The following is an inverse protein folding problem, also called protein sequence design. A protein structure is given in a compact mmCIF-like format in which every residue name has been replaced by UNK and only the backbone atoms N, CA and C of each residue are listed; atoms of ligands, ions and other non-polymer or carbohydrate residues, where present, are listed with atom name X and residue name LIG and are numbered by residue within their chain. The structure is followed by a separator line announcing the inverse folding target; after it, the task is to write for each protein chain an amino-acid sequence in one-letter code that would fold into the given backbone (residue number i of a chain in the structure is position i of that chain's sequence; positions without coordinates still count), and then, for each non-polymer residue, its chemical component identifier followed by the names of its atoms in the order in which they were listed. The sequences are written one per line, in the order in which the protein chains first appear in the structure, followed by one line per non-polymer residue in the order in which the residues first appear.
data_IF_307184719058
#
_entry.id   IF_307184719058
#
_cell.length_a   1.000
_cell.length_b   1.000
_cell.length_c   1.000
_cell.angle_alpha   90.00
_cell.angle_beta   90.00
_cell.angle_gamma   90.00
#
_symmetry.space_group_name_H-M   'P 1'
#
loop_
_entity.id
_entity.type
_entity.pdbx_description
1 polymer ?
#
# COMPACT_ATOMS: atom_id res chain seq x y z
N UNK A 1 17.13 -3.24 -17.89
CA UNK A 1 15.80 -2.99 -17.09
C UNK A 1 14.95 -2.08 -17.19
N UNK A 2 13.43 -2.77 -17.82
CA UNK A 2 12.62 -1.64 -18.11
C UNK A 2 11.65 -1.19 -16.58
N UNK A 3 12.06 0.13 -16.19
CA UNK A 3 11.55 0.60 -14.82
C UNK A 3 10.13 0.79 -15.16
N UNK A 4 9.56 -0.33 -14.46
CA UNK A 4 8.20 0.06 -14.04
C UNK A 4 7.66 1.03 -13.06
N UNK A 5 6.85 2.27 -13.75
CA UNK A 5 6.56 3.03 -12.65
C UNK A 5 5.28 2.43 -11.98
N UNK A 6 5.83 1.94 -10.88
CA UNK A 6 5.05 1.64 -10.07
C UNK A 6 4.49 2.57 -8.54
N UNK A 7 4.02 2.77 -8.46
CA UNK A 7 3.09 3.50 -7.21
C UNK A 7 2.27 3.12 -6.07
N UNK A 8 2.63 3.32 -4.76
CA UNK A 8 1.61 2.62 -3.52
C UNK A 8 0.99 4.30 -3.24
N UNK A 9 -0.71 3.49 -3.20
CA UNK A 9 -1.62 4.77 -2.85
C UNK A 9 -2.08 4.21 -1.61
N UNK A 10 -2.50 5.17 -0.93
CA UNK A 10 -2.84 5.04 0.52
C UNK A 10 -4.19 5.54 0.68
N UNK A 11 -5.29 4.91 1.18
CA UNK A 11 -6.41 5.71 1.49
C UNK A 11 -7.29 5.40 2.36
N UNK A 12 -7.80 6.29 3.32
CA UNK A 12 -8.68 6.22 4.64
C UNK A 12 -9.88 5.78 4.02
N UNK A 13 -10.69 4.95 4.54
CA UNK A 13 -12.19 4.30 4.08
C UNK A 13 -13.40 4.82 5.55
N UNK A 14 -13.81 5.60 5.17
CA UNK A 14 -14.47 6.14 6.66
C UNK A 14 -15.67 4.88 7.06
N UNK A 15 -16.63 5.36 8.12
CA UNK A 15 -17.85 4.24 8.56
C UNK A 15 -18.75 4.05 6.98
N UNK A 16 -19.00 5.11 6.02
CA UNK A 16 -19.67 4.73 4.91
C UNK A 16 -19.46 4.27 3.86
N UNK A 17 -17.80 3.45 4.15
CA UNK A 17 -17.16 3.11 3.11
C UNK A 17 -16.32 4.06 1.74
N UNK A 18 -16.53 5.11 2.03
CA UNK A 18 -16.09 6.39 1.19
C UNK A 18 -14.60 6.45 1.41
N UNK A 19 -13.81 6.15 0.72
CA UNK A 19 -12.50 6.81 0.19
C UNK A 19 -12.05 8.04 0.64
N UNK A 20 -10.81 8.53 1.09
CA UNK A 20 -10.03 9.30 0.75
C UNK A 20 -8.81 8.90 0.44
N UNK A 21 -8.24 9.84 -0.26
CA UNK A 21 -6.76 9.90 -0.54
C UNK A 21 -5.84 10.02 0.48
N UNK A 22 -4.87 9.26 0.74
CA UNK A 22 -3.59 9.36 1.82
C UNK A 22 -2.30 10.07 1.29
N UNK A 23 -2.30 9.36 0.28
CA UNK A 23 -1.18 10.22 -0.57
C UNK A 23 -0.60 8.93 -1.72
N UNK A 24 0.22 9.48 -2.61
CA UNK A 24 1.28 8.26 -3.81
C UNK A 24 2.49 8.66 -3.22
N UNK A 25 2.84 7.51 -3.37
CA UNK A 25 4.59 7.28 -2.86
C UNK A 25 4.98 6.04 -4.20
N UNK A 26 6.31 6.46 -4.69
CA UNK A 26 6.86 6.12 -5.58
C UNK A 26 8.32 4.34 -4.59
N UNK A 27 8.14 4.45 -3.92
CA UNK A 27 8.84 3.82 -3.19
C UNK A 27 8.56 3.28 -1.91
N UNK A 28 8.41 1.80 -1.25
CA UNK A 28 8.06 1.35 -0.35
C UNK A 28 8.63 2.45 1.33
N UNK A 29 10.27 2.42 0.90
CA UNK A 29 10.71 3.59 1.82
C UNK A 29 10.01 4.71 2.42
N UNK A 30 9.08 5.34 1.16
CA UNK A 30 8.41 6.68 1.57
C UNK A 30 7.09 6.53 2.03
N UNK A 31 6.83 5.33 1.65
CA UNK A 31 5.19 4.60 1.86
C UNK A 31 5.21 4.40 3.58
N UNK A 32 6.20 4.22 3.92
CA UNK A 32 6.57 3.46 5.30
C UNK A 32 6.88 4.76 6.37
N UNK A 33 7.96 5.75 5.63
CA UNK A 33 8.35 6.57 6.48
C UNK A 33 7.28 8.02 6.84
N UNK A 34 6.51 8.38 5.18
CA UNK A 34 5.67 8.95 5.41
C UNK A 34 4.08 9.10 4.95
N UNK A 35 3.73 7.54 4.39
CA UNK A 35 2.48 7.47 4.08
C UNK A 35 1.55 6.72 4.99
N UNK A 36 2.06 6.12 6.10
CA UNK A 36 1.16 5.64 7.39
C UNK A 36 0.95 6.55 8.07
N UNK A 37 -0.02 7.44 8.17
CA UNK A 37 -0.70 8.32 8.87
C UNK A 37 -2.49 7.99 8.67
N UNK A 38 -3.12 8.51 10.26
CA UNK A 38 -4.68 8.87 10.31
C UNK A 38 -4.69 9.97 9.58
N UNK A 39 -5.69 10.71 8.73
CA UNK A 39 -6.09 11.78 8.44
C UNK A 39 -7.21 12.05 9.87
N UNK A 40 -7.25 12.58 10.34
CA UNK A 40 -8.17 13.39 11.57
C UNK A 40 -9.85 13.39 11.40
N UNK A 41 -9.30 14.27 9.81
CA UNK A 41 -10.71 14.68 8.78
C UNK A 41 -12.07 13.75 8.66
N UNK A 42 -11.12 12.33 8.70
CA UNK A 42 -11.97 11.56 8.42
C UNK A 42 -12.26 10.32 9.17
N UNK A 43 -13.71 10.24 9.05
CA UNK A 43 -14.48 9.43 10.09
C UNK A 43 -14.30 8.06 10.27
N UNK A 44 -13.06 7.48 10.48
CA UNK A 44 -13.28 5.87 10.57
C UNK A 44 -11.91 5.32 10.72
N UNK A 45 -11.49 3.76 10.68
CA UNK A 45 -10.35 3.62 10.88
C UNK A 45 -9.91 2.43 10.05
N UNK A 46 -10.65 2.30 8.95
CA UNK A 46 -10.34 1.79 7.35
C UNK A 46 -8.81 2.48 6.84
N UNK A 47 -8.57 1.66 6.44
CA UNK A 47 -7.20 1.67 5.48
C UNK A 47 -6.74 0.95 4.48
N UNK A 48 -6.66 1.23 3.47
CA UNK A 48 -6.42 0.73 2.45
C UNK A 48 -5.02 1.28 1.46
N UNK A 49 -4.13 -0.12 0.76
CA UNK A 49 -3.07 -0.32 0.22
C UNK A 49 -3.55 -0.47 -0.92
N UNK A 50 -2.63 0.11 -2.29
CA UNK A 50 -2.90 -0.20 -3.49
C UNK A 50 -1.34 0.16 -3.91
N UNK A 51 -0.97 -0.97 -5.05
CA UNK A 51 0.00 -0.88 -5.80
C UNK A 51 -0.55 -0.54 -7.17
N UNK A 52 -0.01 0.36 -8.05
CA UNK A 52 -0.62 0.69 -8.76
C UNK A 52 0.73 1.22 -10.08
N UNK A 53 0.28 0.51 -11.35
CA UNK A 53 0.92 1.08 -12.51
C UNK A 53 0.51 2.36 -13.44
N UNK A 54 1.59 3.36 -13.44
CA UNK A 54 0.69 4.33 -14.28
C UNK A 54 1.41 3.72 -16.11
N UNK A 55 0.30 4.39 -16.48
CA UNK A 55 -0.28 3.96 -18.14
C UNK A 55 -0.56 2.64 -18.24
N UNK A 56 -1.43 2.01 -17.46
CA UNK A 56 -2.23 0.96 -17.60
C UNK A 56 -3.54 0.84 -17.32
N UNK A 57 -4.57 0.35 -18.61
CA UNK A 57 -5.68 0.01 -18.52
C UNK A 57 -6.14 -0.38 -17.24
N UNK A 58 -5.43 -1.49 -16.95
CA UNK A 58 -6.00 -2.69 -16.12
C UNK A 58 -6.11 -1.92 -14.45
N UNK A 59 -6.87 -2.56 -13.63
CA UNK A 59 -7.32 -1.86 -12.44
C UNK A 59 -5.53 -2.16 -11.47
N UNK A 60 -5.88 -1.92 -10.53
CA UNK A 60 -4.86 -1.85 -9.31
C UNK A 60 -3.92 -3.22 -9.51
N UNK A 61 -2.33 -3.42 -9.72
CA UNK A 61 -1.79 -4.66 -9.38
C UNK A 61 -1.79 -5.19 -7.97
N UNK A 62 -2.74 -4.73 -6.85
CA UNK A 62 -2.69 -5.40 -5.88
C UNK A 62 -3.87 -4.47 -4.98
N UNK A 63 -4.36 -5.03 -4.22
CA UNK A 63 -5.47 -4.02 -3.16
C UNK A 63 -5.46 -4.87 -1.98
N UNK A 64 -4.77 -3.84 -0.90
CA UNK A 64 -4.97 -4.35 0.89
C UNK A 64 -5.62 -3.75 1.81
N UNK A 65 -6.24 -4.45 2.30
CA UNK A 65 -7.18 -3.23 3.50
C UNK A 65 -7.15 -3.64 4.78
N UNK A 66 -6.77 -2.76 5.57
CA UNK A 66 -6.39 -3.45 6.97
C UNK A 66 -7.37 -4.21 7.81
N UNK A 67 -7.46 -4.31 8.93
CA UNK A 67 -5.91 -4.12 9.51
C UNK A 67 -5.10 -5.78 9.22
N UNK A 68 -5.09 -6.61 9.03
CA UNK A 68 -4.92 -7.64 8.27
C UNK A 68 -3.46 -7.71 7.15
N UNK A 69 -4.00 -6.73 6.48
CA UNK A 69 -3.43 -6.29 5.07
C UNK A 69 -3.87 -7.72 4.45
N UNK A 70 -4.51 -9.16 4.33
CA UNK A 70 -3.94 -10.31 3.88
C UNK A 70 -3.68 -10.18 2.52
N UNK A 71 -2.77 -11.32 2.55
CA UNK A 71 -1.81 -11.73 0.86
C UNK A 71 -1.07 -10.90 0.22
N UNK A 72 -0.80 -9.45 1.13
CA UNK A 72 0.38 -8.50 1.02
C UNK A 72 1.46 -9.06 0.13
N UNK A 73 2.49 -9.73 1.55
CA UNK A 73 3.64 -10.24 0.98
C UNK A 73 3.43 -11.59 -0.61
N UNK A 74 2.36 -12.10 -0.35
CA UNK A 74 2.03 -13.49 -1.31
C UNK A 74 1.91 -12.80 -2.52
N UNK A 75 1.17 -11.93 -2.68
CA UNK A 75 1.34 -11.12 -4.18
C UNK A 75 2.36 -10.00 -4.46
N UNK A 76 3.40 -10.07 -3.74
CA UNK A 76 4.39 -9.05 -4.12
C UNK A 76 5.43 -10.04 -4.72
N UNK A 77 5.24 -11.41 -4.10
CA UNK A 77 6.44 -12.36 -4.42
C UNK A 77 6.94 -12.16 -6.34
N UNK A 78 5.75 -11.86 -7.21
CA UNK A 78 6.11 -11.96 -8.50
C UNK A 78 7.36 -10.45 -8.98
N UNK A 79 7.04 -9.35 -7.91
CA UNK A 79 8.00 -8.39 -8.45
C UNK A 79 9.26 -8.55 -7.38
N UNK A 80 9.31 -8.77 -6.70
CA UNK A 80 10.24 -9.63 -5.67
C UNK A 80 11.23 -10.43 -6.92
N UNK A 81 10.56 -11.32 -7.38
CA UNK A 81 10.81 -11.77 -8.17
C UNK A 81 11.40 -11.82 -9.93
N UNK A 82 10.96 -10.47 -10.04
CA UNK A 82 11.34 -9.38 -11.22
C UNK A 82 12.35 -8.27 -11.00
N UNK A 83 12.98 -8.55 -9.63
CA UNK A 83 13.59 -7.38 -8.82
C UNK A 83 13.16 -6.14 -8.80
N UNK A 84 12.02 -5.80 -8.60
CA UNK A 84 11.03 -4.69 -8.80
C UNK A 84 10.79 -4.01 -7.43
N UNK A 85 10.99 -5.04 -6.17
CA UNK A 85 11.30 -5.06 -4.83
C UNK A 85 12.50 -5.77 -4.40
N UNK A 86 12.86 -5.87 -3.19
CA UNK A 86 13.25 -6.86 -1.98
C UNK A 86 12.33 -7.19 -0.81
N UNK A 87 13.32 -8.86 -0.51
CA UNK A 87 12.14 -9.27 0.29
C UNK A 87 12.19 -8.25 1.54
N UNK A 88 13.23 -8.15 1.92
CA UNK A 88 13.33 -7.18 3.67
C UNK A 88 12.28 -6.19 3.64
N UNK A 89 12.28 -5.31 2.52
CA UNK A 89 11.71 -4.25 2.03
C UNK A 89 10.31 -4.52 2.18
N UNK A 90 9.48 -5.71 1.66
CA UNK A 90 7.99 -6.34 1.66
C UNK A 90 8.24 -6.97 3.15
N UNK A 91 8.31 -7.58 3.68
CA UNK A 91 8.62 -8.28 4.80
C UNK A 91 8.27 -6.97 5.98
N UNK A 92 9.23 -6.17 5.64
CA UNK A 92 9.31 -5.15 6.82
C UNK A 92 8.11 -4.00 6.41
N UNK A 93 7.37 -3.67 4.93
CA UNK A 93 6.04 -3.22 5.26
C UNK A 93 5.19 -3.92 5.56
N UNK A 94 5.41 -5.06 5.34
CA UNK A 94 3.64 -5.62 5.73
C UNK A 94 3.68 -5.73 7.33
N UNK A 95 4.89 -5.77 8.27
CA UNK A 95 5.22 -5.55 9.67
C UNK A 95 4.09 -4.23 10.26
N UNK A 96 4.95 -2.68 9.28
CA UNK A 96 4.45 -1.52 9.44
C UNK A 96 3.52 -1.04 9.16
N UNK A 97 2.72 -1.76 8.26
CA UNK A 97 0.79 -1.50 8.06
C UNK A 97 0.25 -2.29 9.09
N UNK A 98 0.71 -3.61 9.81
CA UNK A 98 -0.13 -3.85 10.23
C UNK A 98 0.22 -3.45 11.83
N UNK A 99 1.32 -2.85 12.32
CA UNK A 99 1.49 -1.98 13.53
C UNK A 99 0.70 -0.84 13.19
N UNK A 100 0.32 -0.15 12.22
CA UNK A 100 -0.46 1.46 11.83
C UNK A 100 -1.57 0.57 12.62
N UNK A 101 -2.28 -0.19 11.66
CA UNK A 101 -3.63 -0.11 11.80
C UNK A 101 -4.33 -1.02 12.98
N UNK A 102 -3.25 -1.38 13.74
CA UNK A 102 -3.25 -2.03 14.91
C UNK A 102 -3.08 -0.63 16.20
N UNK A 103 -2.84 0.07 15.77
CA UNK A 103 -2.69 1.64 16.61
C UNK A 103 -3.91 2.56 16.72
#
# INVERSE_FOLDING_TARGET
MKFRRLYWVTEQIDADGKSTLGGVFTSIYDLTHKGLKWNDSVNGKGFRLSLVKLDCESGPLGTWNGPDFSGLEEDLEPFIASTEFDRPSVEQLGRDVRNFASS
#
